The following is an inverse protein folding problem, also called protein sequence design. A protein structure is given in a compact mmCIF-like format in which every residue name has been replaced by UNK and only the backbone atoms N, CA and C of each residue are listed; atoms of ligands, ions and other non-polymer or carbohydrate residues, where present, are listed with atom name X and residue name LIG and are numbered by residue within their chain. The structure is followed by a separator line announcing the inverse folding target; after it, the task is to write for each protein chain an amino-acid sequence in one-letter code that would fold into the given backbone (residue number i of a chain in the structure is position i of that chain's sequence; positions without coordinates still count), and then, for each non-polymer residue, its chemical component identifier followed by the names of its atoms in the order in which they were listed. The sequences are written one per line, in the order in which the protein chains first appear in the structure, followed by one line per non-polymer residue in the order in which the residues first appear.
data_IF_907075722038
#
_entry.id   IF_907075722038
#
_cell.length_a   1.000
_cell.length_b   1.000
_cell.length_c   1.000
_cell.angle_alpha   90.00
_cell.angle_beta   90.00
_cell.angle_gamma   90.00
#
_symmetry.space_group_name_H-M   'P 1'
#
loop_
_entity.id
_entity.type
_entity.pdbx_description
1 polymer ?
#
# COMPACT_ATOMS: atom_id res chain seq x y z
N UNK A 1 8.81 14.65 -4.45
CA UNK A 1 9.61 14.18 -3.86
C UNK A 1 8.72 12.99 -3.16
N UNK A 2 8.77 11.22 -3.29
CA UNK A 2 7.82 10.49 -2.68
C UNK A 2 7.94 10.63 -1.46
N UNK A 3 7.23 10.84 -0.19
CA UNK A 3 7.93 10.10 1.04
C UNK A 3 7.13 8.97 1.51
N UNK A 4 8.24 7.63 1.12
CA UNK A 4 7.74 6.29 1.28
C UNK A 4 7.58 6.32 2.81
N UNK A 5 7.70 6.95 3.81
CA UNK A 5 7.59 6.85 5.72
C UNK A 5 6.02 6.96 5.48
N UNK A 6 5.65 8.31 5.16
CA UNK A 6 4.16 8.44 5.12
C UNK A 6 3.25 7.36 4.02
N UNK A 7 3.63 6.75 3.02
CA UNK A 7 2.90 5.78 2.73
C UNK A 7 2.80 4.52 2.76
N UNK A 8 3.95 4.37 3.92
CA UNK A 8 3.72 2.94 4.36
C UNK A 8 3.03 3.01 5.77
N UNK A 9 2.97 4.39 6.23
CA UNK A 9 2.30 4.86 7.70
C UNK A 9 0.35 4.52 6.77
N UNK A 10 0.27 5.74 5.76
CA UNK A 10 -0.75 5.97 5.35
C UNK A 10 -1.60 4.52 4.88
N UNK A 11 -0.32 3.48 4.21
CA UNK A 11 -1.19 2.47 4.20
C UNK A 11 -1.38 1.37 4.95
N UNK A 12 -0.59 1.16 5.92
CA UNK A 12 -0.85 0.17 7.19
C UNK A 12 -1.85 1.02 7.86
N UNK A 13 -2.51 1.60 8.13
CA UNK A 13 -3.38 2.69 8.85
C UNK A 13 -4.99 2.25 7.66
N UNK A 14 -4.38 2.06 6.84
CA UNK A 14 -5.76 2.02 6.06
C UNK A 14 -6.01 0.53 5.71
N UNK A 15 -4.99 -0.36 6.09
CA UNK A 15 -5.30 -2.09 6.65
C UNK A 15 -5.89 -2.29 8.20
N UNK A 16 -5.42 -1.71 8.75
CA UNK A 16 -6.20 -1.62 10.41
C UNK A 16 -7.45 -1.03 10.39
N UNK A 17 -7.91 0.33 9.23
CA UNK A 17 -9.49 0.69 9.34
C UNK A 17 -10.24 -0.19 8.67
N UNK A 18 -9.55 -1.36 7.62
CA UNK A 18 -10.04 -2.34 7.29
C UNK A 18 -10.50 -3.34 8.15
N UNK A 19 -9.34 -3.53 8.86
CA UNK A 19 -9.13 -4.68 9.86
C UNK A 19 -10.75 -4.30 10.86
N UNK A 20 -10.51 -2.78 11.18
CA UNK A 20 -11.51 -2.97 12.41
C UNK A 20 -13.32 -2.30 11.69
N UNK A 21 -13.30 -2.76 10.46
CA UNK A 21 -13.97 -2.54 9.81
C UNK A 21 -14.62 -4.32 9.73
N UNK A 22 -13.95 -4.69 9.33
CA UNK A 22 -14.39 -6.56 9.45
C UNK A 22 -15.04 -7.20 10.97
N UNK A 23 -14.44 -6.48 12.33
CA UNK A 23 -14.55 -6.68 13.25
C UNK A 23 -15.70 -5.83 13.63
N UNK A 24 -16.28 -5.06 12.95
CA UNK A 24 -17.71 -4.25 13.29
C UNK A 24 -16.92 -3.10 14.33
N UNK A 25 -15.93 -2.81 14.78
CA UNK A 25 -15.64 -1.78 15.80
C UNK A 25 -16.07 -0.40 15.58
N UNK A 26 -15.31 -0.08 14.59
CA UNK A 26 -14.98 1.57 13.81
C UNK A 26 -15.04 1.41 12.56
N UNK A 27 -16.00 2.13 11.51
CA UNK A 27 -16.33 2.36 10.07
C UNK A 27 -15.81 3.67 9.69
N UNK A 28 -14.89 4.34 10.16
CA UNK A 28 -14.28 5.38 9.65
C UNK A 28 -12.77 4.52 8.67
N UNK A 29 -13.01 5.76 7.53
CA UNK A 29 -12.36 5.31 6.36
C UNK A 29 -10.93 6.26 6.28
N UNK A 30 -10.77 7.06 7.23
CA UNK A 30 -9.82 7.89 6.84
C UNK A 30 -8.60 7.97 6.31
N UNK A 31 -7.72 7.32 6.44
CA UNK A 31 -6.49 6.54 5.99
C UNK A 31 -6.30 5.82 4.97
N UNK A 32 -7.63 4.91 4.19
CA UNK A 32 -8.29 4.56 2.90
C UNK A 32 -9.08 5.73 2.05
N UNK A 33 -9.56 6.69 2.51
CA UNK A 33 -9.47 7.51 1.75
C UNK A 33 -8.03 8.54 1.34
N UNK A 34 -7.72 8.88 1.91
CA UNK A 34 -6.41 9.23 1.95
C UNK A 34 -4.92 8.69 1.10
N UNK A 35 -5.23 7.31 0.87
CA UNK A 35 -4.81 6.25 0.30
C UNK A 35 -5.10 6.51 -1.14
N UNK A 36 -6.35 6.72 -1.61
CA UNK A 36 -6.69 6.92 -2.94
C UNK A 36 -6.70 7.71 -3.10
N UNK A 37 -6.40 8.87 -2.33
CA UNK A 37 -5.93 10.28 -3.12
C UNK A 37 -4.68 10.28 -3.09
N UNK A 38 -4.06 9.79 -2.41
CA UNK A 38 -2.38 9.70 -3.19
C UNK A 38 -2.24 8.90 -3.63
N UNK A 39 -2.99 7.42 -4.38
CA UNK A 39 -3.04 6.88 -5.10
C UNK A 39 -2.93 8.05 -7.00
N UNK A 40 -4.00 8.71 -7.05
CA UNK A 40 -4.29 9.30 -7.77
C UNK A 40 -3.53 10.89 -8.38
N UNK A 41 -2.74 10.97 -7.01
CA UNK A 41 -1.96 11.96 -7.30
C UNK A 41 -0.50 11.64 -7.79
N UNK A 42 0.19 10.63 -7.03
CA UNK A 42 1.12 10.57 -7.25
C UNK A 42 1.42 9.63 -8.19
N UNK A 43 0.51 8.41 -8.87
CA UNK A 43 0.52 7.40 -9.83
C UNK A 43 1.34 8.00 -11.11
N UNK A 44 0.41 9.06 -11.67
CA UNK A 44 0.91 9.17 -13.29
C UNK A 44 1.95 9.92 -13.57
N UNK A 45 2.84 10.20 -12.62
CA UNK A 45 3.66 11.37 -12.58
C UNK A 45 4.83 10.70 -11.95
N UNK A 46 4.66 9.46 -11.73
CA UNK A 46 6.37 8.77 -11.27
C UNK A 46 6.44 7.41 -11.04
N UNK A 47 7.72 7.37 -12.29
CA UNK A 47 8.12 5.64 -12.63
C UNK A 47 8.32 5.26 -11.20
N UNK A 48 9.34 5.64 -10.30
CA UNK A 48 9.74 5.05 -9.08
C UNK A 48 8.83 4.45 -8.30
N UNK A 49 7.72 5.56 -7.83
CA UNK A 49 6.64 4.75 -7.30
C UNK A 49 5.60 3.63 -8.15
N UNK A 50 5.27 3.65 -8.84
CA UNK A 50 5.17 2.25 -10.10
C UNK A 50 6.00 0.81 -10.05
N UNK A 51 7.14 1.28 -9.63
CA UNK A 51 8.30 -0.09 -9.29
C UNK A 51 7.97 -0.51 -8.24
N UNK A 52 7.84 0.25 -6.88
CA UNK A 52 7.53 -0.39 -5.51
C UNK A 52 6.58 -0.91 -5.26
N UNK A 53 5.28 -0.22 -6.26
CA UNK A 53 3.88 -0.79 -6.21
C UNK A 53 4.33 -2.00 -7.35
N UNK A 54 4.78 -2.12 -8.22
CA UNK A 54 4.89 -3.50 -8.84
C UNK A 54 5.29 -4.77 -8.41
N UNK A 55 6.45 -4.40 -7.24
CA UNK A 55 7.10 -5.36 -6.61
C UNK A 55 6.42 -5.83 -5.39
N UNK A 56 5.48 -5.23 -4.96
CA UNK A 56 4.40 -5.44 -3.66
C UNK A 56 3.56 -6.50 -5.02
N UNK A 57 2.79 -6.08 -5.79
CA UNK A 57 1.90 -6.92 -6.29
C UNK A 57 2.73 -8.25 -7.06
N UNK A 58 3.43 -8.50 -7.64
CA UNK A 58 4.57 -9.37 -7.65
C UNK A 58 4.95 -10.54 -6.37
N UNK A 59 4.53 -9.99 -5.14
CA UNK A 59 4.97 -10.51 -4.38
C UNK A 59 3.28 -11.53 -4.35
N UNK A 60 2.52 -10.29 -3.93
CA UNK A 60 1.21 -10.93 -3.56
C UNK A 60 0.16 -11.60 -4.28
N UNK A 61 0.84 -11.77 -5.64
CA UNK A 61 0.13 -11.81 -6.95
C UNK A 61 1.10 -13.25 -7.73
N UNK A 62 1.00 -14.56 -7.75
CA UNK A 62 1.91 -15.18 -8.66
C UNK A 62 1.73 -14.92 -9.99
N UNK A 63 1.61 -13.68 -10.22
CA UNK A 63 1.57 -13.11 -11.60
C UNK A 63 2.86 -12.73 -12.07
N UNK A 64 2.92 -12.93 -13.49
CA UNK A 64 4.05 -12.27 -14.34
C UNK A 64 3.45 -10.96 -14.88
N UNK A 65 4.02 -10.10 -14.89
CA UNK A 65 4.27 -8.31 -15.10
C UNK A 65 4.88 -8.18 -15.96
N UNK A 66 5.02 -8.31 -17.36
CA UNK A 66 6.27 -8.04 -18.46
C UNK A 66 6.45 -5.85 -18.21
N UNK A 67 5.59 -5.49 -18.15
CA UNK A 67 6.05 -4.21 -18.42
C UNK A 67 4.77 -3.18 -17.35
N UNK A 68 6.03 -1.85 -17.13
CA UNK A 68 4.90 -1.44 -15.78
C UNK A 68 3.17 -1.15 -16.62
N UNK A 69 3.43 -0.73 -17.91
CA UNK A 69 2.05 -0.77 -18.55
C UNK A 69 1.15 -1.78 -17.84
N UNK A 70 1.24 -2.81 -17.43
CA UNK A 70 0.39 -3.84 -16.83
C UNK A 70 -0.07 -3.38 -15.74
N UNK A 71 0.65 -2.39 -15.07
CA UNK A 71 0.20 -2.07 -13.70
C UNK A 71 -1.23 -1.64 -14.03
N UNK A 72 -1.51 -0.25 -14.44
CA UNK A 72 -2.32 0.57 -14.82
C UNK A 72 -3.60 -0.55 -14.45
N UNK A 73 -4.15 -1.79 -15.14
CA UNK A 73 -5.27 -2.53 -14.61
C UNK A 73 -5.11 -2.77 -13.08
N UNK A 74 -4.11 -3.54 -12.48
CA UNK A 74 -3.92 -3.70 -10.92
C UNK A 74 -4.57 -2.27 -10.42
N UNK A 75 -3.73 -1.16 -10.62
CA UNK A 75 -3.72 -0.35 -9.97
C UNK A 75 -5.50 0.28 -9.98
N UNK A 76 -6.21 0.12 -11.45
CA UNK A 76 -7.62 0.61 -11.53
C UNK A 76 -8.41 -0.06 -10.79
N UNK A 77 -8.29 -1.63 -10.60
CA UNK A 77 -8.70 -2.49 -9.74
C UNK A 77 -8.45 -2.12 -8.33
N UNK A 78 -7.75 -2.30 -7.73
CA UNK A 78 -7.40 -1.92 -6.22
C UNK A 78 -8.01 -0.39 -5.86
N UNK A 79 -7.83 0.75 -6.29
CA UNK A 79 -8.74 2.27 -6.56
C UNK A 79 -10.00 1.15 -6.41
N UNK A 80 -11.00 0.64 -7.58
CA UNK A 80 -12.24 0.07 -7.20
C UNK A 80 -12.57 -0.61 -5.89
N UNK A 81 -11.41 -1.30 -5.46
CA UNK A 81 -11.63 -1.75 -4.30
C UNK A 81 -11.35 -1.28 -3.05
N UNK A 82 -11.03 -0.58 -3.16
CA UNK A 82 -10.71 1.15 -1.59
C UNK A 82 -11.96 1.54 -1.97
N UNK A 83 -12.85 1.92 -2.79
CA UNK A 83 -13.73 2.74 -3.28
C UNK A 83 -14.76 1.58 -2.87
N UNK A 84 -14.77 0.32 -3.24
CA UNK A 84 -16.09 -0.35 -2.78
C UNK A 84 -16.57 -0.23 -1.28
N UNK A 85 -15.17 -0.71 -0.80
CA UNK A 85 -14.71 -0.95 0.64
C UNK A 85 -15.75 0.44 1.54
N UNK A 86 -14.85 1.78 0.97
CA UNK A 86 -15.70 2.63 1.88
C UNK A 86 -17.53 2.84 1.21
N UNK A 87 -17.85 2.47 0.12
CA UNK A 87 -19.31 2.92 -0.30
C UNK A 87 -20.17 2.00 -0.02
N UNK A 88 -19.69 0.30 -0.20
CA UNK A 88 -20.76 -0.85 -0.45
C UNK A 88 -21.27 -1.63 0.65
N UNK A 89 -19.98 -1.05 1.85
CA UNK A 89 -20.38 -2.14 3.05
C UNK A 89 -20.98 -3.20 3.17
N UNK A 90 -20.65 -4.50 3.00
CA UNK A 90 -21.12 -5.75 2.81
C UNK A 90 -20.22 -6.83 2.32
N UNK A 91 -19.04 -6.38 2.00
CA UNK A 91 -17.60 -7.41 1.39
C UNK A 91 -16.50 -7.98 1.98
N UNK A 92 -17.29 -8.33 3.46
CA UNK A 92 -16.30 -9.18 4.31
C UNK A 92 -15.07 -9.90 3.64
N UNK A 93 -15.27 -10.88 3.09
CA UNK A 93 -13.92 -11.89 2.37
C UNK A 93 -13.19 -10.91 1.59
N UNK A 94 -13.64 -10.22 0.81
CA UNK A 94 -12.67 -9.05 0.11
C UNK A 94 -11.85 -7.80 0.96
N UNK A 95 -12.45 -7.64 1.67
CA UNK A 95 -11.85 -6.77 2.64
C UNK A 95 -10.59 -7.65 3.40
N UNK A 96 -10.61 -8.93 3.49
CA UNK A 96 -9.97 -9.75 4.07
C UNK A 96 -8.22 -9.83 3.15
N UNK A 97 -8.62 -9.99 1.84
CA UNK A 97 -7.74 -9.83 0.55
C UNK A 97 -7.07 -8.73 0.83
N UNK A 98 -8.08 -7.55 0.63
CA UNK A 98 -7.50 -5.76 0.10
C UNK A 98 -6.74 -5.73 1.68
N UNK A 99 -7.09 -6.04 3.61
CA UNK A 99 -6.51 -5.93 4.32
C UNK A 99 -4.93 -6.51 3.51
N UNK A 100 -4.48 -7.41 3.60
CA UNK A 100 -3.72 -8.54 3.52
C UNK A 100 -2.51 -8.04 2.01
N UNK A 101 -3.24 -7.73 1.35
CA UNK A 101 -2.17 -7.00 0.22
C UNK A 101 -2.11 -5.48 0.54
N UNK A 102 -3.12 -4.61 1.65
CA UNK A 102 -2.27 -2.93 2.02
C UNK A 102 -1.15 -3.53 3.14
N UNK A 103 -1.09 -4.12 3.82
CA UNK A 103 -0.22 -4.89 4.99
C UNK A 103 1.10 -5.19 4.12
N UNK A 104 1.39 -5.96 2.95
CA UNK A 104 2.54 -6.53 2.06
C UNK A 104 3.26 -5.24 1.28
N UNK A 105 2.00 -4.28 0.71
CA UNK A 105 2.55 -2.98 0.54
C UNK A 105 3.59 -1.79 1.59
N UNK A 106 2.14 -2.03 2.38
CA UNK A 106 3.02 -0.98 3.38
C UNK A 106 4.57 -1.38 3.78
N UNK A 107 5.04 -2.95 4.16
CA UNK A 107 5.90 -3.31 4.03
C UNK A 107 7.17 -3.49 3.01
N UNK A 108 6.71 -2.96 1.55
CA UNK A 108 7.31 -2.54 0.26
C UNK A 108 8.06 -1.06 0.48
N UNK A 109 6.87 -0.43 0.89
CA UNK A 109 6.92 1.39 1.09
C UNK A 109 8.20 1.52 2.41
N UNK A 110 8.12 0.70 3.60
CA UNK A 110 9.12 0.73 4.34
C UNK A 110 10.56 0.53 4.00
N UNK A 111 10.62 -0.71 3.57
CA UNK A 111 11.89 -1.15 2.75
C UNK A 111 12.57 -0.04 1.75
N UNK A 112 11.99 0.73 1.04
CA UNK A 112 12.14 1.76 -0.06
C UNK A 112 12.32 3.46 1.01
N UNK A 113 11.73 3.24 2.06
CA UNK A 113 12.48 4.22 3.12
C UNK A 113 13.34 4.28 3.52
N UNK A 114 13.85 2.93 3.99
CA UNK A 114 15.02 2.40 4.78
C UNK A 114 15.87 2.38 3.81
N UNK A 115 16.22 2.02 2.44
CA UNK A 115 17.11 2.17 1.50
C UNK A 115 17.49 3.39 1.38
N UNK A 116 16.15 4.42 1.12
CA UNK A 116 16.99 5.92 0.63
C UNK A 116 17.24 6.79 1.89
N UNK A 117 17.01 6.28 3.25
CA UNK A 117 17.24 6.60 4.57
C UNK A 117 18.49 5.74 5.35
N UNK A 118 19.80 5.05 4.87
CA UNK A 118 20.45 4.20 5.62
C UNK A 118 20.38 4.82 7.07
N UNK A 119 20.58 5.44 7.63
CA UNK A 119 21.12 6.26 8.85
C UNK A 119 19.41 6.00 9.51
N UNK A 120 18.47 5.93 9.59
CA UNK A 120 17.37 5.46 9.94
C UNK A 120 17.27 3.84 10.50
N UNK A 121 17.68 3.09 9.93
CA UNK A 121 18.25 2.03 10.40
C UNK A 121 18.32 1.85 11.93
N UNK A 122 17.73 1.26 12.74
CA UNK A 122 18.13 1.38 14.00
C UNK A 122 19.50 0.08 14.40
N UNK A 123 19.58 -0.58 13.32
CA UNK A 123 20.63 -1.84 13.00
C UNK A 123 22.15 -1.60 12.33
N UNK A 124 22.22 0.21 12.33
CA UNK A 124 23.27 0.33 11.50
C UNK A 124 24.57 0.87 12.24
N UNK A 125 24.43 0.65 13.53
CA UNK A 125 25.14 0.91 15.03
C UNK A 125 26.38 -0.46 15.31
N UNK A 126 25.79 -1.80 14.84
CA UNK A 126 26.92 -2.83 14.92
C UNK A 126 27.85 -3.13 14.23
N UNK A 127 28.31 -2.40 13.00
CA UNK A 127 29.27 -2.87 12.27
C UNK A 127 30.25 -1.74 12.22
N UNK A 128 30.83 -1.28 13.53
CA UNK A 128 32.12 -0.41 13.56
C UNK A 128 32.93 -1.30 14.80
N UNK A 129 33.65 -2.36 14.07
CA UNK A 129 34.82 -2.82 15.16
C UNK A 129 35.95 -1.92 15.07
#
# INVERSE_FOLDING_TARGET
MIDYGELSLITANSALEIDNYILGRNKSFEYTEKLLETFEEKLLKNPTFSWTFYNAIKKGTDKEFEKVSDLAPEMSLLKLELDDIIKLRGKEDRAEDLRSFLIELSGQFSCQYISENPHTNPYTHHMVA
#
